data_IF_376630187903
#
_entry.id   IF_376630187903
#
_cell.length_a   1.000
_cell.length_b   1.000
_cell.length_c   1.000
_cell.angle_alpha   90.00
_cell.angle_beta   90.00
_cell.angle_gamma   90.00
#
_symmetry.space_group_name_H-M   'P 1'
#
loop_
_entity.id
_entity.type
_entity.pdbx_description
1 polymer ?
#
# COMPACT_ATOMS: atom_id res chain seq x y z
N UNK A 1 -18.13 -19.81 67.25
CA UNK A 1 -17.01 -20.16 66.10
C UNK A 1 -17.78 -20.73 65.62
N UNK A 2 -17.61 -19.77 63.90
CA UNK A 2 -17.58 -20.49 62.59
C UNK A 2 -18.14 -19.27 61.39
N UNK A 3 -17.10 -18.25 61.13
CA UNK A 3 -16.75 -17.78 60.22
C UNK A 3 -16.91 -18.75 59.25
N UNK A 4 -18.37 -18.19 57.84
CA UNK A 4 -18.13 -18.67 56.27
C UNK A 4 -18.66 -17.18 55.27
N UNK A 5 -17.71 -16.38 55.66
CA UNK A 5 -18.17 -15.47 54.78
C UNK A 5 -17.83 -16.11 53.17
N UNK A 6 -18.48 -16.33 51.86
CA UNK A 6 -18.43 -17.16 51.21
C UNK A 6 -17.99 -15.74 50.31
N UNK A 7 -16.98 -15.18 49.66
CA UNK A 7 -16.35 -14.12 48.72
C UNK A 7 -16.13 -15.12 47.58
N UNK A 8 -17.32 -15.56 46.94
CA UNK A 8 -16.82 -16.11 45.45
C UNK A 8 -16.34 -14.90 44.65
N UNK A 9 -15.29 -15.15 44.71
CA UNK A 9 -13.82 -13.80 43.96
C UNK A 9 -14.39 -14.81 42.79
N UNK A 10 -14.91 -14.45 41.67
CA UNK A 10 -14.94 -14.91 40.48
C UNK A 10 -13.86 -13.96 39.78
N UNK A 11 -12.75 -14.93 40.01
CA UNK A 11 -11.46 -14.25 39.01
C UNK A 11 -11.66 -14.95 37.75
N UNK A 12 -12.27 -13.66 36.68
CA UNK A 12 -12.20 -14.43 35.50
C UNK A 12 -10.29 -14.25 35.11
N UNK A 13 -10.33 -15.57 35.26
CA UNK A 13 -9.08 -15.68 34.21
C UNK A 13 -9.31 -15.63 32.40
N UNK A 14 -9.04 -14.35 32.20
CA UNK A 14 -8.70 -13.72 31.09
C UNK A 14 -7.24 -13.77 30.78
N UNK A 15 -6.48 -15.24 30.82
CA UNK A 15 -5.23 -14.97 31.07
C UNK A 15 -5.34 -15.79 29.61
N UNK A 16 -4.39 -15.06 28.48
CA UNK A 16 -3.70 -15.96 27.58
C UNK A 16 -4.74 -15.41 25.86
N UNK A 17 -4.65 -13.91 25.76
CA UNK A 17 -4.83 -13.59 24.73
C UNK A 17 -3.52 -13.70 24.08
N UNK A 18 -3.18 -14.92 23.25
CA UNK A 18 -1.60 -14.68 22.55
C UNK A 18 -1.48 -13.46 21.89
N UNK A 19 -0.68 -12.76 22.13
CA UNK A 19 -0.23 -11.11 21.99
C UNK A 19 -0.09 -11.85 20.35
N UNK A 20 -0.56 -11.95 19.45
CA UNK A 20 -0.44 -11.39 18.08
C UNK A 20 0.09 -10.26 18.10
N UNK A 21 1.39 -10.21 18.01
CA UNK A 21 2.67 -8.60 17.63
C UNK A 21 1.98 -8.07 16.32
N UNK A 22 1.19 -7.17 16.09
CA UNK A 22 1.22 -6.90 14.86
C UNK A 22 2.41 -7.55 13.56
N UNK A 23 2.30 -7.17 12.38
CA UNK A 23 2.94 -7.63 10.99
C UNK A 23 3.94 -6.67 11.03
N UNK A 24 5.10 -6.91 10.45
CA UNK A 24 6.19 -5.76 10.67
C UNK A 24 5.98 -4.81 9.74
N UNK A 25 5.00 -5.50 8.54
CA UNK A 25 4.49 -4.41 7.65
C UNK A 25 3.43 -3.38 8.00
N UNK A 26 2.48 -3.81 9.17
CA UNK A 26 1.41 -3.00 9.89
C UNK A 26 1.74 -2.25 10.58
N UNK A 27 2.95 -2.12 10.86
CA UNK A 27 3.81 -1.40 11.82
C UNK A 27 4.48 -0.24 10.72
N UNK A 28 5.01 -0.42 10.08
CA UNK A 28 5.01 -0.06 8.86
C UNK A 28 4.44 1.37 8.29
N UNK A 29 3.44 0.79 7.68
CA UNK A 29 2.04 1.18 7.41
C UNK A 29 1.15 2.17 8.17
N UNK A 30 1.43 2.04 9.87
CA UNK A 30 0.89 2.62 11.17
C UNK A 30 2.15 3.54 11.21
N UNK A 31 3.31 3.51 10.81
CA UNK A 31 4.28 4.59 10.97
C UNK A 31 4.35 5.74 9.68
N UNK A 32 3.95 5.30 8.74
CA UNK A 32 3.29 6.32 7.35
C UNK A 32 2.30 6.98 8.12
N UNK A 33 0.88 6.40 8.59
CA UNK A 33 -0.03 6.89 9.25
C UNK A 33 0.17 8.00 9.39
N UNK A 34 0.83 7.85 11.13
CA UNK A 34 0.74 8.91 12.17
C UNK A 34 1.75 9.85 11.54
N UNK A 35 2.38 9.20 10.85
CA UNK A 35 3.51 11.05 10.39
C UNK A 35 2.06 11.36 9.08
N UNK A 36 1.85 11.14 8.21
CA UNK A 36 0.16 11.87 7.52
C UNK A 36 -0.07 12.86 8.64
N UNK A 37 -0.96 12.08 9.38
CA UNK A 37 -1.41 12.79 10.72
C UNK A 37 -0.47 14.02 11.28
N UNK A 38 0.16 13.39 11.69
CA UNK A 38 1.12 14.86 12.28
C UNK A 38 1.10 15.70 10.98
N UNK A 39 1.48 15.74 10.03
CA UNK A 39 1.51 16.81 8.76
C UNK A 39 -0.16 17.15 8.55
N UNK A 40 -0.99 16.72 9.21
CA UNK A 40 -2.45 16.74 9.00
C UNK A 40 -3.05 16.93 7.24
N UNK A 41 -2.20 15.70 6.92
CA UNK A 41 -2.48 15.30 5.19
C UNK A 41 -3.28 14.39 4.98
N UNK A 42 -4.92 14.40 4.41
CA UNK A 42 -6.14 13.57 4.32
C UNK A 42 -6.09 13.18 3.07
N UNK A 43 -4.79 13.35 2.26
CA UNK A 43 -5.19 13.56 0.51
C UNK A 43 -4.33 11.94 0.31
N UNK A 44 -4.38 12.04 -0.89
CA UNK A 44 -3.93 10.51 -1.78
C UNK A 44 -3.14 10.02 -0.86
N UNK A 45 -2.22 10.16 -0.42
CA UNK A 45 -1.51 9.12 0.14
C UNK A 45 -2.02 8.86 1.66
N UNK A 46 -2.78 8.96 2.27
CA UNK A 46 -4.11 8.89 3.47
C UNK A 46 -4.65 7.94 2.92
N UNK A 47 -5.22 8.00 1.81
CA UNK A 47 -6.41 7.01 1.14
C UNK A 47 -5.43 5.92 0.52
N UNK A 48 -4.45 5.73 0.15
CA UNK A 48 -3.88 4.72 -0.06
C UNK A 48 -3.40 4.25 1.06
N UNK A 49 -2.60 4.84 1.78
CA UNK A 49 -2.35 4.27 3.45
C UNK A 49 -3.21 3.47 4.21
N UNK A 50 -4.39 4.50 4.28
CA UNK A 50 -5.78 3.06 4.80
C UNK A 50 -6.28 1.92 3.90
N UNK A 51 -6.34 2.35 2.85
CA UNK A 51 -6.44 1.21 1.81
C UNK A 51 -5.74 0.19 2.27
N UNK A 52 -3.99 0.15 1.95
CA UNK A 52 -3.32 -0.80 2.19
C UNK A 52 -3.35 -1.47 4.43
N UNK A 53 -3.40 -0.24 4.95
CA UNK A 53 -3.26 -0.88 6.52
C UNK A 53 -4.49 -2.09 6.65
N UNK A 54 -6.12 -1.61 6.58
CA UNK A 54 -7.07 -1.94 6.73
C UNK A 54 -7.11 -3.46 6.02
N UNK A 55 -6.38 -3.97 4.67
CA UNK A 55 -6.29 -4.62 3.93
C UNK A 55 -5.30 -5.79 4.38
N UNK A 56 -3.88 -4.89 5.38
CA UNK A 56 -3.25 -6.03 5.96
C UNK A 56 -3.77 -6.21 7.51
N UNK A 57 -4.29 -5.32 7.79
CA UNK A 57 -4.71 -5.58 9.17
C UNK A 57 -5.63 -7.07 9.01
N UNK A 58 -6.72 -6.84 7.93
CA UNK A 58 -7.30 -8.39 8.37
C UNK A 58 -6.40 -9.55 7.49
N UNK A 59 -5.56 -9.72 6.81
CA UNK A 59 -4.41 -10.18 6.22
C UNK A 59 -3.19 -10.30 7.25
N UNK A 60 -2.98 -10.89 8.24
CA UNK A 60 -1.32 -10.94 9.03
C UNK A 60 -0.70 -12.03 8.74
N UNK A 61 -1.18 -13.12 8.07
CA UNK A 61 -0.11 -13.92 7.77
C UNK A 61 0.79 -13.39 6.51
N UNK A 62 -0.01 -12.38 5.75
CA UNK A 62 1.11 -11.74 4.61
C UNK A 62 1.84 -10.66 4.96
N UNK A 63 3.52 -12.15 5.05
CA UNK A 63 4.39 -11.28 4.96
C UNK A 63 5.22 -10.88 3.94
N UNK A 64 5.93 -9.95 3.76
CA UNK A 64 6.91 -9.69 2.15
C UNK A 64 8.18 -10.40 2.98
N UNK A 65 8.88 -10.83 2.17
CA UNK A 65 10.43 -10.92 1.90
C UNK A 65 10.92 -9.85 2.39
N UNK A 66 12.20 -10.01 3.25
CA UNK A 66 13.01 -9.04 4.22
C UNK A 66 13.45 -8.39 2.97
N UNK A 67 14.07 -8.40 1.89
CA UNK A 67 14.71 -7.24 0.93
C UNK A 67 13.50 -6.98 0.52
N UNK A 68 12.23 -7.35 0.51
CA UNK A 68 11.19 -6.35 -0.34
C UNK A 68 10.33 -5.60 0.82
N UNK A 69 10.70 -5.52 2.23
CA UNK A 69 10.17 -4.91 3.34
C UNK A 69 11.46 -3.96 3.47
N UNK A 70 12.18 -4.04 3.06
CA UNK A 70 13.30 -2.58 3.36
C UNK A 70 13.27 -1.97 2.43
N UNK A 71 12.90 -2.26 1.02
CA UNK A 71 12.43 -1.45 0.00
C UNK A 71 11.00 -0.31 0.49
N UNK A 72 10.45 -1.23 1.19
CA UNK A 72 8.77 -0.55 1.12
C UNK A 72 8.92 0.35 2.41
N UNK A 73 9.64 0.26 3.70
CA UNK A 73 9.77 0.05 5.05
C UNK A 73 10.81 1.11 5.25
N UNK A 74 12.10 1.50 4.51
CA UNK A 74 12.97 2.18 4.85
C UNK A 74 13.15 3.49 5.95
N UNK A 75 14.05 3.60 6.13
CA UNK A 75 13.98 4.68 7.26
C UNK A 75 13.32 6.06 7.79
N UNK A 76 13.01 6.56 6.57
CA UNK A 76 11.74 7.39 6.65
C UNK A 76 10.24 7.27 7.17
N UNK A 77 9.98 5.72 6.77
CA UNK A 77 8.56 5.19 6.43
C UNK A 77 7.63 6.01 5.33
N UNK A 78 8.42 6.93 4.27
CA UNK A 78 7.64 7.81 3.12
C UNK A 78 7.25 7.26 2.45
N UNK A 79 6.00 7.61 2.30
CA UNK A 79 5.23 6.89 1.00
C UNK A 79 5.77 5.08 0.83
N UNK A 80 5.28 4.54 2.45
CA UNK A 80 5.62 3.13 2.60
C UNK A 80 4.57 2.25 1.72
N UNK A 81 3.10 3.49 1.62
CA UNK A 81 2.18 2.50 0.93
C UNK A 81 2.65 3.06 -0.77
N UNK A 82 2.79 3.79 -1.14
CA UNK A 82 3.21 4.11 -2.77
C UNK A 82 4.16 2.85 -3.15
N UNK A 83 5.28 2.99 -2.92
CA UNK A 83 6.14 1.48 -2.45
C UNK A 83 5.86 0.25 -2.73
N UNK A 84 4.98 0.29 -1.57
CA UNK A 84 4.22 -1.38 -1.49
C UNK A 84 2.84 -1.38 -3.01
N UNK A 85 2.63 -0.51 -2.76
CA UNK A 85 1.91 -0.26 -4.52
C UNK A 85 2.77 -0.88 -5.85
N UNK A 86 3.94 -0.19 -5.84
CA UNK A 86 4.42 -0.36 -6.67
C UNK A 86 5.71 -1.88 -6.64
N UNK A 87 5.81 -2.46 -5.64
CA UNK A 87 6.00 -4.01 -5.42
C UNK A 87 5.40 -4.88 -5.48
N UNK A 88 3.80 -4.45 -5.16
CA UNK A 88 2.73 -5.79 -5.65
C UNK A 88 2.09 -5.66 -7.11
N UNK A 89 2.22 -4.41 -7.74
CA UNK A 89 2.46 -4.27 -9.29
C UNK A 89 3.70 -5.16 -9.92
N UNK A 90 4.87 -4.82 -9.24
CA UNK A 90 6.06 -5.24 -10.04
C UNK A 90 6.70 -6.91 -9.89
N UNK A 91 6.54 -6.71 -8.53
CA UNK A 91 6.76 -7.98 -7.87
C UNK A 91 5.87 -9.54 -7.60
N UNK A 92 4.73 -9.28 -8.02
CA UNK A 92 3.25 -9.98 -7.82
C UNK A 92 3.84 -10.72 -6.23
N UNK A 93 3.16 -11.93 -6.70
CA UNK A 93 3.51 -13.04 -5.52
C UNK A 93 4.65 -13.14 -4.82
N UNK A 94 5.49 -12.66 -6.20
CA UNK A 94 7.17 -13.23 -5.63
C UNK A 94 7.76 -12.24 -4.52
N UNK A 95 7.14 -11.11 -4.00
CA UNK A 95 7.27 -10.47 -3.16
C UNK A 95 7.15 -10.70 -1.36
N UNK A 96 6.28 -11.96 -1.33
CA UNK A 96 5.89 -12.59 -0.12
C UNK A 96 6.58 -14.00 0.38
N UNK A 97 6.94 -14.18 1.58
CA UNK A 97 7.67 -14.99 2.21
C UNK A 97 6.64 -16.42 2.24
N UNK A 98 7.65 -16.95 1.43
CA UNK A 98 6.81 -18.81 1.62
C UNK A 98 6.77 -18.92 2.70
N UNK A 99 5.42 -19.38 2.58
CA UNK A 99 4.46 -20.23 3.55
C UNK A 99 5.30 -21.26 4.80
N UNK A 100 5.92 -20.45 6.02
CA UNK A 100 6.22 -21.91 6.74
C UNK A 100 5.06 -22.10 7.97
N UNK A 101 4.25 -23.12 7.36
CA UNK A 101 3.13 -23.39 8.13
C UNK A 101 3.38 -24.04 9.16
N UNK A 102 3.67 -23.77 10.53
CA UNK A 102 4.23 -24.51 11.71
C UNK A 102 2.38 -24.22 12.73
N UNK A 103 1.43 -25.40 12.34
CA UNK A 103 0.52 -25.18 13.59
C UNK A 103 -0.44 -24.70 13.58
N UNK A 104 -1.45 -25.30 12.49
CA UNK A 104 -2.62 -25.19 12.30
C UNK A 104 -3.79 -26.15 11.85
N UNK A 105 -4.85 -26.41 12.66
CA UNK A 105 -5.92 -27.19 13.06
C UNK A 105 -6.20 -27.69 11.23
N UNK A 106 -6.32 -26.87 10.74
CA UNK A 106 -6.47 -26.80 9.01
C UNK A 106 -5.06 -27.25 8.66
N UNK A 107 -5.33 -28.29 7.11
CA UNK A 107 -4.12 -29.32 6.73
C UNK A 107 -3.44 -28.32 6.13
N UNK A 108 -1.73 -28.38 6.09
CA UNK A 108 -0.93 -26.99 5.62
C UNK A 108 -1.33 -26.94 4.06
N UNK A 109 -1.76 -28.13 3.40
CA UNK A 109 -2.18 -27.27 1.71
C UNK A 109 -3.26 -26.57 2.11
N UNK A 110 -4.34 -26.54 3.00
CA UNK A 110 -5.22 -25.54 2.74
C UNK A 110 -5.26 -24.12 2.71
N UNK A 111 -4.53 -23.88 3.85
CA UNK A 111 -3.72 -22.58 4.23
C UNK A 111 -3.02 -22.01 2.96
N UNK A 112 -2.08 -22.44 2.72
CA UNK A 112 -1.59 -22.42 1.27
C UNK A 112 -1.97 -21.75 0.25
N UNK A 113 -3.79 -22.77 0.41
CA UNK A 113 -4.37 -22.45 -1.07
C UNK A 113 -4.97 -21.60 -0.38
N UNK A 114 -5.57 -21.07 0.60
CA UNK A 114 -6.40 -19.65 0.71
C UNK A 114 -5.26 -18.49 0.72
N UNK A 115 -4.49 -18.59 1.08
CA UNK A 115 -3.06 -17.48 0.95
C UNK A 115 -3.14 -16.90 -0.50
N UNK A 116 -2.47 -18.46 -1.39
CA UNK A 116 -2.82 -17.90 -2.90
C UNK A 116 -3.77 -17.40 -3.66
N UNK A 117 -4.87 -18.01 -2.97
CA UNK A 117 -6.27 -16.79 -3.94
C UNK A 117 -6.27 -15.56 -3.05
N UNK A 118 -6.18 -14.92 -1.72
CA UNK A 118 -6.17 -14.11 -1.56
C UNK A 118 -4.95 -13.45 -2.09
N UNK A 119 -3.92 -13.60 -2.48
CA UNK A 119 -2.82 -12.54 -3.22
C UNK A 119 -2.94 -12.50 -4.87
N UNK A 120 -3.97 -13.62 -5.31
CA UNK A 120 -4.55 -13.60 -6.37
C UNK A 120 -5.52 -12.29 -6.94
N UNK A 121 -6.76 -12.45 -5.90
CA UNK A 121 -7.46 -11.44 -5.55
C UNK A 121 -7.11 -9.99 -5.35
N UNK A 122 -6.01 -9.57 -4.49
CA UNK A 122 -5.30 -8.43 -4.43
C UNK A 122 -4.44 -7.92 -5.43
N UNK A 123 -4.10 -9.20 -6.14
CA UNK A 123 -3.08 -8.42 -7.38
C UNK A 123 -3.95 -7.86 -8.75
N UNK A 124 -4.95 -8.73 -8.59
CA UNK A 124 -6.24 -8.05 -9.89
C UNK A 124 -6.64 -6.70 -9.25
N UNK A 125 -6.55 -6.40 -8.16
CA UNK A 125 -7.16 -5.03 -8.05
C UNK A 125 -5.99 -3.73 -7.62
N UNK A 126 -5.05 -4.18 -8.03
CA UNK A 126 -3.93 -3.55 -7.93
C UNK A 126 -3.66 -2.40 -8.97
N UNK A 127 -3.97 -2.48 -10.27
CA UNK A 127 -4.14 -1.73 -11.22
C UNK A 127 -5.16 -0.86 -10.91
N UNK A 128 -6.39 -1.10 -10.78
CA UNK A 128 -7.30 0.23 -10.09
C UNK A 128 -7.13 0.76 -9.09
N UNK A 129 -6.48 0.35 -7.55
CA UNK A 129 -5.94 1.46 -6.86
C UNK A 129 -4.31 1.60 -7.64
N UNK A 130 -4.08 1.82 -8.42
CA UNK A 130 -3.29 2.39 -9.13
C UNK A 130 -3.72 3.62 -9.91
N UNK A 131 -4.80 3.20 -10.18
CA UNK A 131 -5.37 4.78 -11.33
C UNK A 131 -6.44 5.50 -10.23
N UNK A 132 -7.03 4.87 -9.71
CA UNK A 132 -7.86 5.68 -8.05
C UNK A 132 -6.99 6.31 -7.82
N UNK A 133 -5.86 6.14 -7.06
CA UNK A 133 -4.52 6.90 -6.42
C UNK A 133 -4.39 7.66 -7.29
N UNK A 134 -3.71 7.98 -8.70
CA UNK A 134 -3.38 8.92 -9.69
C UNK A 134 -4.12 9.83 -10.01
N UNK A 135 -5.85 9.39 -10.18
CA UNK A 135 -6.77 10.35 -10.25
C UNK A 135 -7.28 11.01 -8.55
N UNK A 136 -6.91 10.09 -7.82
CA UNK A 136 -7.24 11.58 -6.80
C UNK A 136 -5.91 12.66 -6.41
N UNK A 137 -4.60 12.09 -7.09
CA UNK A 137 -3.96 13.47 -7.05
C UNK A 137 -4.03 14.48 -7.83
N UNK A 138 -4.26 14.43 -9.32
CA UNK A 138 -4.97 14.96 -10.03
C UNK A 138 -5.78 16.11 -9.46
N UNK A 139 -6.47 15.74 -9.06
CA UNK A 139 -7.70 16.74 -8.12
C UNK A 139 -6.67 17.65 -7.33
N UNK A 140 -6.07 17.14 -6.60
CA UNK A 140 -4.91 18.38 -6.01
C UNK A 140 -3.98 19.10 -6.74
N UNK A 141 -3.71 18.60 -8.22
CA UNK A 141 -2.56 19.20 -8.92
C UNK A 141 -3.15 20.51 -9.59
N UNK A 142 -1.60 21.46 -9.40
CA UNK A 142 -2.18 22.66 -9.59
C UNK A 142 -2.50 23.36 -10.96
N UNK A 143 -2.33 22.32 -12.07
CA UNK A 143 -2.84 22.16 -13.58
C UNK A 143 -3.62 20.96 -14.31
N UNK A 144 -4.50 20.78 -14.87
CA UNK A 144 -5.02 19.49 -15.29
C UNK A 144 -3.63 18.49 -15.93
N UNK A 145 -2.70 19.44 -16.28
CA UNK A 145 -1.63 18.45 -17.13
C UNK A 145 -0.26 18.17 -16.28
N UNK A 146 -0.34 18.64 -15.04
CA UNK A 146 1.00 19.06 -14.07
C UNK A 146 1.47 17.88 -14.24
N UNK A 147 0.70 16.72 -13.69
CA UNK A 147 1.04 15.52 -13.30
C UNK A 147 1.59 14.73 -14.53
N UNK A 148 1.05 14.82 -15.89
CA UNK A 148 1.35 13.93 -16.93
C UNK A 148 2.10 14.64 -17.39
N UNK A 149 2.64 16.43 -17.33
CA UNK A 149 4.19 17.08 -17.61
C UNK A 149 5.06 16.62 -16.94
N UNK A 150 5.34 16.14 -15.61
CA UNK A 150 5.87 15.88 -14.92
C UNK A 150 6.47 14.36 -14.60
N UNK A 151 5.53 13.57 -15.28
CA UNK A 151 5.39 12.00 -15.45
C UNK A 151 5.13 11.62 -16.91
N UNK A 152 5.56 11.86 -17.80
CA UNK A 152 5.77 11.42 -19.07
C UNK A 152 5.02 10.58 -19.40
N UNK A 153 5.36 9.86 -18.78
CA UNK A 153 5.16 7.68 -19.11
C UNK A 153 3.64 7.95 -18.57
N UNK A 154 3.16 8.69 -17.66
CA UNK A 154 1.41 8.58 -17.40
C UNK A 154 0.70 8.95 -18.54
N UNK A 155 1.27 9.52 -19.41
CA UNK A 155 0.07 9.93 -20.87
C UNK A 155 0.57 8.60 -21.25
N UNK A 156 1.24 7.98 -21.71
CA UNK A 156 1.52 6.99 -22.40
C UNK A 156 1.00 5.64 -22.16
N UNK A 157 1.17 5.51 -20.66
CA UNK A 157 0.49 4.47 -20.68
C UNK A 157 -1.11 4.48 -19.84
N UNK A 158 -1.48 5.33 -19.68
CA UNK A 158 -3.40 5.83 -20.13
C UNK A 158 -3.88 5.41 -21.44
N UNK A 159 -3.16 6.19 -22.27
CA UNK A 159 -3.92 5.68 -23.86
C UNK A 159 -3.42 3.92 -23.63
N UNK A 160 -2.18 3.36 -23.71
CA UNK A 160 -2.11 1.93 -23.34
C UNK A 160 -3.72 1.09 -22.85
N UNK A 161 -3.30 2.04 -21.27
CA UNK A 161 -4.35 1.31 -20.41
C UNK A 161 -5.61 1.06 -21.30
N UNK A 162 -6.35 2.24 -21.89
CA UNK A 162 -7.85 2.63 -22.41
C UNK A 162 -8.10 1.24 -23.48
N UNK A 163 -6.87 0.56 -23.84
CA UNK A 163 -6.94 -0.12 -24.83
C UNK A 163 -7.58 -1.80 -24.34
N UNK A 164 -6.74 -1.65 -22.94
CA UNK A 164 -6.78 -3.15 -22.39
C UNK A 164 -8.04 -3.78 -22.04
N UNK A 165 -9.28 -3.56 -22.27
CA UNK A 165 -10.62 -3.66 -21.92
C UNK A 165 -11.05 -3.73 -20.31
N UNK A 166 -10.15 -4.62 -19.69
CA UNK A 166 -10.48 -4.90 -18.07
C UNK A 166 -9.48 -5.18 -17.31
N UNK A 167 -8.05 -5.61 -18.31
CA UNK A 167 -7.44 -6.00 -17.18
C UNK A 167 -5.77 -5.95 -17.22
N UNK A 168 -4.91 -5.72 -16.76
CA UNK A 168 -3.40 -5.50 -16.55
C UNK A 168 -3.33 -6.94 -16.44
N UNK A 169 -2.60 -7.70 -17.85
CA UNK A 169 -1.60 -8.81 -17.39
C UNK A 169 -0.13 -8.56 -16.64
N UNK A 170 0.26 -9.64 -16.84
CA UNK A 170 1.74 -9.75 -15.79
C UNK A 170 2.38 -9.56 -17.20
N UNK A 171 2.19 -9.91 -18.57
CA UNK A 171 2.93 -9.99 -19.31
C UNK A 171 2.71 -7.98 -19.73
N UNK A 172 2.09 -7.65 -19.86
CA UNK A 172 1.75 -5.61 -19.60
C UNK A 172 2.67 -5.22 -18.81
N UNK A 173 2.58 -5.43 -17.46
CA UNK A 173 3.46 -5.10 -16.49
C UNK A 173 5.10 -5.16 -16.83
N UNK A 174 5.42 -6.83 -17.30
CA UNK A 174 6.66 -6.94 -17.36
C UNK A 174 7.07 -6.06 -19.08
N UNK A 175 6.01 -6.34 -19.77
CA UNK A 175 6.71 -5.17 -21.06
C UNK A 175 6.75 -4.02 -20.96
N UNK A 176 6.58 -3.49 -19.91
CA UNK A 176 6.56 -1.80 -19.74
C UNK A 176 6.60 -1.63 -18.23
N UNK A 177 7.67 -2.66 -17.73
CA UNK A 177 8.41 -2.68 -16.11
C UNK A 177 9.13 -1.22 -16.01
N UNK A 178 9.99 -0.90 -17.06
CA UNK A 178 10.92 0.85 -17.25
C UNK A 178 10.14 1.42 -16.38
N UNK A 179 9.24 1.77 -17.37
CA UNK A 179 7.92 2.78 -17.89
C UNK A 179 6.85 2.81 -16.27
N UNK A 180 6.82 1.74 -15.82
CA UNK A 180 6.11 1.83 -14.09
C UNK A 180 6.82 1.91 -13.46
N UNK A 181 8.44 1.75 -13.24
CA UNK A 181 9.61 2.30 -11.94
C UNK A 181 9.80 3.62 -12.33
N UNK A 182 9.65 4.70 -13.66
CA UNK A 182 9.56 5.64 -13.71
C UNK A 182 8.31 6.69 -13.57
N UNK A 183 7.71 5.52 -13.41
CA UNK A 183 5.86 6.72 -13.00
C UNK A 183 6.01 6.49 -11.32
N UNK A 184 6.22 5.25 -11.07
CA UNK A 184 6.29 5.00 -9.18
C UNK A 184 7.36 6.21 -9.02
N UNK A 185 8.19 6.22 -8.96
CA UNK A 185 9.41 7.33 -8.88
C UNK A 185 8.93 8.46 -9.00
N UNK A 186 8.76 9.02 -9.85
CA UNK A 186 7.83 10.53 -10.21
C UNK A 186 6.65 10.41 -9.02
N UNK A 187 5.87 9.25 -8.77
CA UNK A 187 5.03 9.43 -7.80
C UNK A 187 5.31 9.63 -6.24
N UNK A 188 6.25 9.46 -6.17
CA UNK A 188 7.23 9.52 -4.73
C UNK A 188 7.45 10.81 -4.14
N UNK A 189 7.62 11.77 -5.16
CA UNK A 189 8.11 12.87 -5.16
C UNK A 189 6.81 13.80 -5.58
N UNK A 190 5.44 13.59 -5.80
CA UNK A 190 4.68 14.54 -6.61
C UNK A 190 4.74 15.98 -5.91
N UNK A 191 4.38 15.92 -5.00
CA UNK A 191 4.37 17.23 -3.26
C UNK A 191 5.56 17.96 -4.76
N UNK A 192 6.80 18.05 -4.34
CA UNK A 192 7.89 18.22 -5.05
C UNK A 192 7.15 18.96 -6.64
N UNK A 193 6.76 17.83 -7.29
CA UNK A 193 6.72 18.09 -8.51
C UNK A 193 5.79 19.21 -8.70
N UNK A 194 4.52 19.41 -7.86
CA UNK A 194 3.30 19.95 -7.55
C UNK A 194 4.04 21.44 -7.42
N UNK A 195 4.83 21.72 -6.80
CA UNK A 195 5.42 23.18 -6.11
C UNK A 195 6.39 23.61 -7.53
N UNK A 196 6.40 22.58 -8.06
CA UNK A 196 7.04 23.06 -9.39
C UNK A 196 6.20 23.36 -10.15
N UNK A 197 5.21 22.72 -10.76
CA UNK A 197 3.80 23.36 -11.71
C UNK A 197 3.20 24.39 -10.97
N UNK A 198 3.18 24.97 -9.92
CA UNK A 198 2.61 26.12 -9.18
C UNK A 198 3.63 27.22 -9.41
N UNK A 199 4.72 27.40 -9.58
CA UNK A 199 5.97 28.01 -9.38
C UNK A 199 5.23 28.80 -10.96
N UNK A 200 5.74 27.15 -12.12
CA UNK A 200 5.46 27.68 -13.12
C UNK A 200 3.85 28.30 -13.57
N UNK A 201 3.21 28.07 -13.49
CA UNK A 201 2.16 29.24 -13.12
C UNK A 201 2.27 30.42 -12.82
N UNK A 202 2.58 30.62 -12.04
CA UNK A 202 2.63 32.57 -11.33
C UNK A 202 3.34 32.81 -12.21
N UNK A 203 4.94 32.34 -13.14
CA UNK A 203 5.76 32.93 -13.92
C UNK A 203 5.10 33.16 -15.21
N UNK A 204 4.12 32.17 -15.77
CA UNK A 204 3.21 32.26 -16.68
C UNK A 204 2.48 33.91 -16.56
N UNK A 205 1.85 33.97 -15.73
CA UNK A 205 0.71 34.76 -15.42
C UNK A 205 1.64 36.45 -14.83
N UNK A 206 2.65 36.14 -14.47
CA UNK A 206 3.23 37.41 -14.28
C UNK A 206 3.67 37.98 -15.98
N UNK A 207 3.95 37.29 -16.49
CA UNK A 207 4.18 37.53 -17.99
C UNK A 207 3.29 38.05 -19.08
N UNK A 208 2.27 38.01 -18.53
CA UNK A 208 1.12 37.86 -19.37
C UNK A 208 0.32 39.29 -18.88
#
# INVERSE_FOLDING_TARGET
MRFILFCTILVSRNIWASDQQPSQLLRCLAGEEARLHKIKSSGPEYKLNQLFFNEWSGNPSLELRDDVFERVCSISHAHASVRLLKEFMLGGKSIFKASKIKQSSLSPDALVTMRMITLDELRKQMPQVFFSYVADLEVYAPSAHCLEQKIPELKTLREKYRYLESEISNIFLDEHRKEWISIFSGLEKWRVLFDQCKNELKQKKSKS
#
